data_IF_508598106674
#
_entry.id   IF_508598106674
#
_cell.length_a   1.000
_cell.length_b   1.000
_cell.length_c   1.000
_cell.angle_alpha   90.00
_cell.angle_beta   90.00
_cell.angle_gamma   90.00
#
_symmetry.space_group_name_H-M   'P 1'
#
loop_
_entity.id
_entity.type
_entity.pdbx_description
1 polymer ?
#
# COMPACT_ATOMS: atom_id res chain seq x y z
N UNK A 1 -8.14 8.61 10.40
CA UNK A 1 -8.87 9.89 10.10
C UNK A 1 -8.19 11.32 10.04
N UNK A 2 -7.29 11.34 11.63
CA UNK A 2 -6.69 12.47 12.22
C UNK A 2 -5.46 13.03 10.88
N UNK A 3 -4.60 12.04 10.92
CA UNK A 3 -3.38 12.30 10.15
C UNK A 3 -4.16 12.61 8.87
N UNK A 4 -4.96 12.44 7.62
CA UNK A 4 -5.65 12.47 6.79
C UNK A 4 -6.00 13.63 6.46
N UNK A 5 -7.00 14.39 7.93
CA UNK A 5 -7.48 15.51 7.69
C UNK A 5 -6.02 16.51 7.73
N UNK A 6 -4.83 16.31 7.77
CA UNK A 6 -3.47 17.81 7.92
C UNK A 6 -3.49 17.83 6.75
N UNK A 7 -4.17 17.08 5.09
CA UNK A 7 -4.37 18.15 4.12
C UNK A 7 -5.26 19.24 4.04
N UNK A 8 -6.23 18.64 4.81
CA UNK A 8 -6.97 20.15 4.45
C UNK A 8 -6.47 21.35 5.72
N UNK A 9 -5.49 21.22 6.60
CA UNK A 9 -4.91 21.69 7.94
C UNK A 9 -3.73 22.18 7.18
N UNK A 10 -3.17 21.54 6.12
CA UNK A 10 -1.95 22.50 5.57
C UNK A 10 -2.27 23.27 4.33
N UNK A 11 -3.82 22.93 3.93
CA UNK A 11 -3.98 23.87 3.07
C UNK A 11 -4.62 24.88 3.67
N UNK A 12 -5.10 24.79 4.85
CA UNK A 12 -5.79 26.26 5.48
C UNK A 12 -4.46 27.58 5.83
N UNK A 13 -3.33 26.66 6.61
CA UNK A 13 -2.36 27.21 7.15
C UNK A 13 -1.72 27.80 5.97
N UNK A 14 -1.33 27.26 4.36
CA UNK A 14 -0.98 27.42 3.73
C UNK A 14 -1.79 29.05 3.18
N UNK A 15 -2.92 29.02 3.02
CA UNK A 15 -3.93 29.76 2.19
C UNK A 15 -3.73 31.25 3.65
N UNK A 16 -3.98 30.95 5.30
CA UNK A 16 -3.48 31.60 5.65
C UNK A 16 -2.27 32.44 5.80
N UNK A 17 -1.57 32.49 5.69
CA UNK A 17 -0.16 32.40 5.52
C UNK A 17 0.27 33.27 4.42
N UNK A 18 -0.14 32.86 3.19
CA UNK A 18 0.26 33.71 1.94
C UNK A 18 -1.11 34.98 1.83
N UNK A 19 -2.01 35.55 2.43
CA UNK A 19 -2.88 35.97 2.41
C UNK A 19 -2.25 37.02 3.49
N UNK A 20 -1.70 36.95 4.40
CA UNK A 20 -1.26 37.68 5.17
C UNK A 20 0.29 38.05 4.75
N UNK A 21 1.21 37.24 3.66
CA UNK A 21 2.09 38.09 3.37
C UNK A 21 1.99 39.07 2.21
N UNK A 22 0.97 38.77 1.52
CA UNK A 22 0.21 39.71 0.58
C UNK A 22 -0.30 41.14 0.89
N UNK A 23 -0.75 41.03 2.35
CA UNK A 23 -1.57 42.07 3.10
C UNK A 23 -0.21 43.34 3.42
N UNK A 24 0.66 42.23 4.20
CA UNK A 24 1.62 43.08 4.67
C UNK A 24 2.81 43.63 4.20
N UNK A 25 2.69 43.45 2.90
CA UNK A 25 3.82 44.32 1.68
C UNK A 25 3.15 45.75 1.64
N UNK A 26 1.58 45.53 1.30
CA UNK A 26 1.07 47.05 1.46
C UNK A 26 0.85 47.64 2.77
N UNK A 27 1.21 47.08 4.12
CA UNK A 27 1.47 47.73 5.68
C UNK A 27 2.73 48.15 6.34
N UNK A 28 3.72 47.56 5.52
CA UNK A 28 5.05 47.99 5.83
C UNK A 28 5.62 47.42 7.39
N UNK A 29 5.06 46.56 7.68
CA UNK A 29 4.80 45.88 9.22
C UNK A 29 5.91 44.70 8.74
N UNK A 30 7.04 44.57 9.86
CA UNK A 30 8.10 43.53 10.21
C UNK A 30 7.59 42.23 9.94
N UNK A 31 8.71 41.77 9.44
CA UNK A 31 8.45 39.87 9.10
C UNK A 31 8.27 39.23 10.20
N UNK A 32 8.60 39.93 11.36
CA UNK A 32 8.21 38.74 12.49
C UNK A 32 6.93 38.42 13.46
N UNK A 33 5.67 39.65 12.97
CA UNK A 33 4.62 39.39 13.27
C UNK A 33 4.00 37.94 12.75
N UNK A 34 4.63 38.18 11.02
CA UNK A 34 4.20 37.20 10.33
C UNK A 34 3.90 35.60 10.28
N UNK A 35 4.74 35.00 11.37
CA UNK A 35 4.47 33.75 11.47
C UNK A 35 4.11 33.55 13.02
N UNK A 36 2.99 34.36 13.02
CA UNK A 36 2.10 34.10 13.71
C UNK A 36 0.93 33.37 13.31
N UNK A 37 1.73 31.70 13.68
CA UNK A 37 0.30 31.32 13.00
C UNK A 37 -1.02 30.67 14.01
N UNK A 38 -0.79 31.33 15.26
CA UNK A 38 -2.24 31.47 15.78
C UNK A 38 -3.53 31.47 15.10
N UNK A 39 -4.77 31.18 15.48
CA UNK A 39 -6.01 31.79 14.28
C UNK A 39 -6.09 31.33 13.20
N UNK A 40 -5.13 30.30 12.72
CA UNK A 40 -5.79 29.98 10.97
C UNK A 40 -6.81 29.09 11.08
N UNK A 41 -7.11 28.34 11.94
CA UNK A 41 -7.89 27.30 11.95
C UNK A 41 -9.32 27.74 12.07
N UNK A 42 -9.31 29.25 12.69
CA UNK A 42 -10.92 30.26 12.90
C UNK A 42 -11.18 31.15 11.60
N UNK A 43 -10.38 31.14 10.42
CA UNK A 43 -10.29 32.09 9.32
C UNK A 43 -10.85 31.26 8.47
N UNK A 44 -12.38 32.28 7.87
CA UNK A 44 -13.67 31.53 7.33
C UNK A 44 -12.99 31.61 5.76
N UNK A 45 -12.02 32.14 5.60
CA UNK A 45 -11.62 32.32 4.14
C UNK A 45 -10.09 30.77 3.94
N UNK A 46 -9.64 30.63 4.82
CA UNK A 46 -8.86 29.85 4.58
C UNK A 46 -9.21 28.42 4.96
N UNK A 47 -10.47 28.59 5.79
CA UNK A 47 -11.31 27.16 5.57
C UNK A 47 -12.10 27.05 4.17
N UNK A 48 -13.00 27.56 3.86
CA UNK A 48 -13.39 27.77 2.59
C UNK A 48 -12.41 27.26 1.27
N UNK A 49 -11.16 27.95 1.39
CA UNK A 49 -10.19 28.03 0.37
C UNK A 49 -9.85 26.11 0.59
N UNK A 50 -9.60 25.72 1.86
CA UNK A 50 -9.26 24.32 1.61
C UNK A 50 -9.94 23.28 1.16
N UNK A 51 -11.46 23.60 1.54
CA UNK A 51 -12.88 23.25 1.17
C UNK A 51 -12.93 23.26 -0.81
N UNK A 52 -12.42 23.93 -1.10
CA UNK A 52 -12.50 24.42 -2.16
C UNK A 52 -11.50 23.49 -3.04
N UNK A 53 -10.23 23.20 -2.33
CA UNK A 53 -9.51 22.30 -2.69
C UNK A 53 -9.22 20.71 -2.83
N UNK A 54 -9.58 20.16 -1.41
CA UNK A 54 -9.72 19.06 -0.73
C UNK A 54 -11.13 18.93 -0.11
N UNK A 55 -11.15 17.26 -0.50
CA UNK A 55 -12.43 16.69 -0.06
C UNK A 55 -11.78 15.41 0.42
N UNK A 56 -11.84 14.94 1.22
CA UNK A 56 -12.03 13.48 2.25
C UNK A 56 -13.42 12.72 2.00
N UNK A 57 -13.37 11.40 1.24
CA UNK A 57 -13.98 10.34 1.30
C UNK A 57 -13.98 9.35 1.96
N UNK A 58 -14.75 8.99 2.78
CA UNK A 58 -14.86 7.91 3.37
C UNK A 58 -15.40 6.69 2.60
N UNK A 59 -15.15 5.42 2.38
CA UNK A 59 -16.28 4.27 1.85
C UNK A 59 -16.43 3.39 2.92
N UNK A 60 -17.19 3.45 3.25
CA UNK A 60 -17.94 2.44 4.36
C UNK A 60 -19.02 1.82 3.79
N UNK A 61 -18.82 0.58 2.82
CA UNK A 61 -20.41 0.15 2.37
C UNK A 61 -21.17 -0.54 2.84
N UNK A 62 -21.10 -0.82 4.34
CA UNK A 62 -21.93 -1.37 5.19
C UNK A 62 -22.82 -0.40 6.04
N UNK A 63 -22.27 0.99 6.12
CA UNK A 63 -22.71 1.74 6.94
C UNK A 63 -24.19 1.68 7.07
N UNK A 64 -24.90 2.24 5.98
CA UNK A 64 -26.44 1.75 5.94
C UNK A 64 -27.53 0.93 6.87
N UNK A 65 -26.47 -0.31 6.58
CA UNK A 65 -27.12 -1.68 7.33
C UNK A 65 -26.66 -1.29 8.88
N UNK A 66 -25.73 -0.69 9.12
CA UNK A 66 -25.28 -0.85 10.43
C UNK A 66 -26.06 0.50 11.07
N UNK A 67 -26.41 1.52 10.77
CA UNK A 67 -27.85 2.65 10.93
C UNK A 67 -29.01 1.63 11.17
N UNK A 68 -29.25 1.19 10.21
CA UNK A 68 -30.55 0.43 9.90
C UNK A 68 -30.98 -0.38 11.59
N UNK A 69 -29.21 -1.18 11.80
CA UNK A 69 -29.45 -1.76 13.15
C UNK A 69 -29.11 -1.32 13.95
N UNK A 70 -28.88 0.32 14.47
CA UNK A 70 -28.38 0.93 15.44
C UNK A 70 -27.24 0.36 16.19
N UNK A 71 -26.14 -0.03 15.25
CA UNK A 71 -25.20 -0.93 15.87
C UNK A 71 -23.76 0.31 15.95
N UNK A 72 -22.99 -0.14 16.82
CA UNK A 72 -22.20 0.86 17.72
C UNK A 72 -21.00 1.68 16.63
N UNK A 73 -20.88 0.94 15.53
CA UNK A 73 -20.14 1.32 14.57
C UNK A 73 -20.32 2.94 13.72
N UNK A 74 -21.79 2.72 13.21
CA UNK A 74 -22.84 3.80 13.11
C UNK A 74 -22.82 4.90 13.84
N UNK A 75 -22.48 4.83 15.09
CA UNK A 75 -22.59 6.32 15.74
C UNK A 75 -21.37 6.42 16.10
N UNK A 76 -20.27 5.70 15.86
CA UNK A 76 -18.48 6.15 15.69
C UNK A 76 -18.68 7.04 14.25
N UNK A 77 -18.92 6.72 13.24
CA UNK A 77 -18.92 7.06 12.06
C UNK A 77 -19.61 8.51 11.77
N UNK A 78 -21.00 8.32 12.88
CA UNK A 78 -21.64 9.70 12.90
C UNK A 78 -20.66 10.82 13.69
N UNK A 79 -20.02 10.29 14.85
CA UNK A 79 -19.29 11.18 15.42
C UNK A 79 -18.00 11.31 14.85
N UNK A 80 -17.52 11.02 14.09
CA UNK A 80 -16.41 11.33 12.74
C UNK A 80 -17.07 12.15 12.02
N UNK A 81 -18.11 12.33 11.05
CA UNK A 81 -18.38 13.05 10.58
C UNK A 81 -18.85 14.70 10.92
N UNK A 82 -19.42 14.73 12.37
CA UNK A 82 -19.43 15.40 13.34
C UNK A 82 -18.01 16.66 13.49
N UNK A 83 -17.17 15.52 13.80
CA UNK A 83 -16.07 16.28 14.15
C UNK A 83 -15.20 16.96 13.18
N UNK A 84 -15.36 16.19 11.72
CA UNK A 84 -14.89 16.85 10.49
C UNK A 84 -15.10 17.54 9.67
N UNK A 85 -15.61 18.47 9.20
CA UNK A 85 -15.97 19.26 8.54
C UNK A 85 -16.09 18.92 6.85
N UNK A 86 -14.53 18.97 6.38
CA UNK A 86 -14.98 18.35 5.01
C UNK A 86 -14.72 16.55 4.86
N UNK A 87 -15.41 16.09 5.82
CA UNK A 87 -15.38 14.47 5.85
C UNK A 87 -16.96 14.39 5.30
N UNK A 88 -16.53 13.06 4.32
CA UNK A 88 -17.94 12.84 3.85
C UNK A 88 -18.16 11.05 4.15
N UNK A 89 -18.78 10.46 3.69
CA UNK A 89 -18.57 8.77 4.05
C UNK A 89 -19.86 8.52 2.80
N UNK A 90 -19.50 8.09 1.66
CA UNK A 90 -19.90 7.50 1.18
C UNK A 90 -20.37 5.63 1.66
N UNK A 91 -21.33 5.04 1.06
CA UNK A 91 -21.80 3.78 1.52
C UNK A 91 -23.27 3.18 0.60
N UNK A 92 -23.36 2.07 0.70
CA UNK A 92 -24.53 1.11 -0.12
C UNK A 92 -25.54 0.92 1.03
N UNK A 93 -26.56 1.33 0.58
CA UNK A 93 -28.04 1.82 0.97
C UNK A 93 -28.99 0.83 0.27
N UNK A 94 -29.74 -0.11 0.94
CA UNK A 94 -30.36 -1.36 0.33
C UNK A 94 -31.70 -1.38 0.87
N UNK A 95 -33.21 -1.32 0.13
CA UNK A 95 -33.90 -0.74 0.14
C UNK A 95 -34.61 -2.12 -0.44
N UNK A 96 -35.65 -2.33 0.23
CA UNK A 96 -36.79 -3.63 -0.18
C UNK A 96 -37.84 -3.01 -1.02
N UNK A 97 -37.78 -3.53 -1.95
CA UNK A 97 -38.86 -3.11 -2.97
C UNK A 97 -39.43 -4.68 -3.48
N UNK A 98 -40.90 -4.34 -4.20
CA UNK A 98 -41.81 -5.05 -4.87
C UNK A 98 -41.74 -4.56 -6.57
N UNK A 99 -41.61 -5.19 -7.35
CA UNK A 99 -41.28 -5.76 -8.54
C UNK A 99 -42.77 -5.09 -9.50
N UNK A 100 -43.15 -4.22 -10.52
CA UNK A 100 -44.61 -4.43 -11.00
C UNK A 100 -45.39 -5.90 -11.39
N UNK A 101 -44.45 -7.04 -11.24
CA UNK A 101 -45.20 -8.65 -11.15
C UNK A 101 -45.20 -9.28 -9.65
N UNK A 102 -45.18 -8.50 -8.52
CA UNK A 102 -45.25 -8.79 -7.42
C UNK A 102 -44.38 -9.59 -6.34
N UNK A 103 -42.78 -10.00 -7.31
CA UNK A 103 -41.95 -10.24 -6.80
C UNK A 103 -40.93 -9.53 -6.03
N UNK A 104 -40.74 -9.66 -4.85
CA UNK A 104 -39.74 -9.35 -3.79
C UNK A 104 -38.11 -8.79 -4.71
N UNK A 105 -37.59 -7.15 -5.32
CA UNK A 105 -36.94 -7.13 -5.25
C UNK A 105 -36.01 -5.71 -4.16
N UNK A 106 -34.70 -6.03 -4.21
CA UNK A 106 -33.61 -5.70 -3.69
C UNK A 106 -32.89 -4.23 -4.38
N UNK A 107 -32.94 -2.96 -4.15
CA UNK A 107 -32.77 -1.95 -4.69
C UNK A 107 -31.52 -1.38 -4.08
N UNK A 108 -30.54 -1.04 -4.75
CA UNK A 108 -29.43 -0.78 -4.21
C UNK A 108 -28.94 0.88 -4.16
N UNK A 109 -28.50 1.22 -3.67
CA UNK A 109 -28.09 3.03 -3.67
C UNK A 109 -26.61 2.98 -3.29
N UNK A 110 -26.00 4.00 -4.03
CA UNK A 110 -24.74 4.34 -3.81
C UNK A 110 -25.46 5.59 -3.09
N UNK A 111 -24.82 6.03 -1.68
CA UNK A 111 -25.73 7.16 -1.18
C UNK A 111 -23.90 8.17 -0.84
N UNK A 112 -23.98 9.14 -0.43
CA UNK A 112 -22.73 10.44 0.08
C UNK A 112 -23.92 11.27 0.71
N UNK A 113 -22.76 10.80 2.16
CA UNK A 113 -24.02 12.01 3.67
C UNK A 113 -22.47 12.76 4.09
N UNK A 114 -23.30 14.11 4.82
CA UNK A 114 -21.75 14.65 5.68
C UNK A 114 -22.78 15.17 6.52
N UNK A 115 -22.26 15.56 7.37
CA UNK A 115 -22.58 15.63 8.77
C UNK A 115 -23.54 17.37 8.65
N UNK A 116 -24.73 17.80 8.88
CA UNK A 116 -25.04 19.01 9.15
C UNK A 116 -25.16 20.06 9.93
N UNK A 117 -25.48 21.24 10.37
CA UNK A 117 -25.11 21.89 10.90
C UNK A 117 -25.62 21.62 12.28
N UNK A 118 -26.47 20.87 12.38
CA UNK A 118 -27.12 19.82 13.83
C UNK A 118 -26.60 18.72 14.60
N UNK A 119 -25.33 17.98 13.52
CA UNK A 119 -24.64 16.92 13.75
C UNK A 119 -25.36 16.14 13.23
N UNK A 120 -26.17 16.28 12.29
CA UNK A 120 -27.13 14.94 11.33
C UNK A 120 -26.52 14.67 10.39
N UNK A 121 -27.16 13.46 10.42
CA UNK A 121 -26.53 12.93 8.45
C UNK A 121 -27.74 13.73 7.78
N UNK A 122 -26.79 14.63 6.39
CA UNK A 122 -27.63 15.25 5.49
C UNK A 122 -27.37 14.15 3.98
N UNK A 123 -27.81 13.70 3.66
CA UNK A 123 -27.67 13.00 2.63
C UNK A 123 -27.51 14.38 1.07
N UNK A 124 -26.06 13.58 0.22
CA UNK A 124 -25.71 14.86 0.00
C UNK A 124 -26.01 14.22 -1.70
N UNK A 125 -26.36 12.92 -2.26
CA UNK A 125 -26.13 12.32 -3.24
C UNK A 125 -26.85 10.85 -2.95
N UNK A 126 -27.70 10.84 -3.89
CA UNK A 126 -28.58 9.17 -3.41
C UNK A 126 -28.58 8.73 -5.62
N UNK A 127 -27.50 7.50 -6.04
CA UNK A 127 -27.41 7.14 -6.83
C UNK A 127 -27.71 5.35 -6.87
N UNK A 128 -28.97 5.56 -7.94
CA UNK A 128 -29.22 3.66 -7.80
C UNK A 128 -28.61 3.00 -8.97
N UNK A 129 -27.60 2.38 -8.61
CA UNK A 129 -27.05 1.14 -8.69
C UNK A 129 -28.05 0.07 -9.58
N UNK A 130 -27.10 -0.43 -10.77
CA UNK A 130 -28.13 -1.48 -11.29
C UNK A 130 -28.19 -2.79 -11.27
N UNK A 131 -27.30 -3.05 -9.82
CA UNK A 131 -27.76 -4.38 -8.93
C UNK A 131 -26.88 -4.52 -8.03
N UNK A 132 -26.21 -5.59 -7.34
CA UNK A 132 -25.49 -5.42 -6.25
C UNK A 132 -24.32 -5.28 -6.45
N UNK A 133 -23.77 -4.51 -5.93
CA UNK A 133 -22.25 -3.92 -6.02
C UNK A 133 -21.09 -4.55 -5.50
N UNK A 134 -22.01 -5.87 -4.64
CA UNK A 134 -20.84 -6.75 -3.61
C UNK A 134 -20.24 -8.41 -4.55
N UNK A 135 -19.27 -8.39 -5.24
CA UNK A 135 -19.07 -9.17 -6.52
C UNK A 135 -18.24 -10.10 -5.21
N UNK A 136 -17.57 -9.85 -4.81
CA UNK A 136 -16.18 -10.39 -3.94
C UNK A 136 -15.47 -9.71 -3.36
N UNK A 137 -14.26 -9.04 -3.33
CA UNK A 137 -13.64 -8.28 -2.37
C UNK A 137 -14.09 -7.08 -2.38
N UNK A 138 -14.22 -6.50 -0.60
CA UNK A 138 -14.69 -5.30 -0.21
C UNK A 138 -13.71 -3.96 -0.76
N UNK A 139 -12.64 -4.15 -1.00
CA UNK A 139 -11.67 -3.04 -1.01
C UNK A 139 -11.85 -2.51 -2.32
N UNK A 140 -11.89 -3.27 -3.43
CA UNK A 140 -11.87 -2.75 -5.00
C UNK A 140 -13.72 -1.65 -4.88
N UNK A 141 -14.23 -3.09 -4.16
CA UNK A 141 -15.75 -2.21 -4.60
C UNK A 141 -15.95 -1.12 -4.25
N UNK A 142 -15.53 -1.05 -2.73
CA UNK A 142 -16.16 0.43 -2.03
C UNK A 142 -14.98 1.46 -2.70
N UNK A 143 -13.97 1.22 -3.21
CA UNK A 143 -13.08 2.53 -3.90
C UNK A 143 -14.63 2.42 -5.27
N UNK A 144 -14.36 1.48 -6.00
CA UNK A 144 -15.45 1.90 -7.26
C UNK A 144 -17.16 2.21 -6.81
N UNK A 145 -17.30 1.71 -6.05
CA UNK A 145 -18.59 2.98 -5.79
C UNK A 145 -18.78 4.26 -5.36
N UNK A 146 -17.53 4.59 -4.73
CA UNK A 146 -17.21 6.03 -4.06
C UNK A 146 -16.40 7.20 -4.92
N UNK A 147 -16.14 6.46 -5.99
CA UNK A 147 -15.18 7.25 -6.89
C UNK A 147 -15.68 8.30 -7.43
N UNK A 148 -17.35 7.79 -7.77
CA UNK A 148 -18.03 9.13 -8.38
C UNK A 148 -18.32 9.92 -7.62
N UNK A 149 -18.07 9.81 -6.34
CA UNK A 149 -18.53 11.19 -5.03
C UNK A 149 -16.98 12.54 -5.21
N UNK A 150 -15.70 11.11 -5.76
CA UNK A 150 -14.76 12.30 -5.45
C UNK A 150 -14.27 13.30 -6.51
N UNK A 151 -13.82 14.64 -6.23
CA UNK A 151 -14.08 16.16 -7.16
C UNK A 151 -12.45 16.27 -7.47
N UNK A 152 -12.17 16.99 -7.62
CA UNK A 152 -10.62 17.78 -8.32
C UNK A 152 -10.08 16.87 -9.71
N UNK A 153 -8.69 16.87 -9.89
CA UNK A 153 -8.09 16.48 -10.83
C UNK A 153 -6.83 15.29 -10.66
N UNK A 154 -6.64 15.25 -9.41
CA UNK A 154 -5.96 13.99 -8.45
C UNK A 154 -6.74 13.49 -7.54
N UNK A 155 -6.57 12.07 -7.52
CA UNK A 155 -7.27 11.21 -6.59
C UNK A 155 -6.15 10.62 -5.84
N UNK A 156 -6.27 10.26 -4.64
CA UNK A 156 -5.32 9.66 -3.66
C UNK A 156 -6.10 7.78 -2.68
N UNK A 157 -5.61 7.08 -2.88
CA UNK A 157 -6.68 6.06 -1.95
C UNK A 157 -5.26 5.64 -0.73
N UNK A 158 -5.74 5.52 0.11
CA UNK A 158 -5.52 5.36 1.43
C UNK A 158 -6.11 4.09 1.96
N UNK A 159 -5.68 3.72 2.18
CA UNK A 159 -5.92 1.98 3.16
C UNK A 159 -6.18 2.70 4.75
N UNK A 160 -7.01 1.89 5.70
CA UNK A 160 -7.74 2.40 6.86
C UNK A 160 -6.41 2.37 7.92
N UNK A 161 -5.48 1.65 8.02
CA UNK A 161 -4.00 1.41 8.69
C UNK A 161 -3.15 2.22 8.12
N UNK A 162 -3.25 3.50 7.16
CA UNK A 162 -2.81 4.60 6.98
C UNK A 162 -3.00 6.42 7.83
N UNK A 163 -2.03 6.80 8.35
CA UNK A 163 -1.80 7.98 8.64
C UNK A 163 -0.86 9.02 7.81
N UNK A 164 -0.69 10.21 7.96
CA UNK A 164 -0.57 11.09 7.49
C UNK A 164 0.52 11.98 8.51
N UNK A 165 1.41 12.51 7.96
CA UNK A 165 2.48 14.11 8.95
C UNK A 165 1.64 14.95 8.28
N UNK A 166 1.65 16.20 9.45
CA UNK A 166 1.30 17.75 8.91
C UNK A 166 2.20 18.15 8.08
N UNK A 167 4.07 17.76 8.30
CA UNK A 167 4.55 17.84 7.22
C UNK A 167 5.10 17.62 5.95
N UNK A 168 4.61 16.22 5.84
CA UNK A 168 4.43 15.95 4.68
C UNK A 168 3.22 16.30 3.62
N UNK A 169 2.18 16.52 4.32
CA UNK A 169 1.02 17.43 3.96
C UNK A 169 1.33 18.20 2.88
N UNK A 170 2.33 18.84 4.38
CA UNK A 170 2.65 20.69 3.15
C UNK A 170 3.55 20.39 1.90
N UNK A 171 3.96 19.21 1.14
CA UNK A 171 4.54 19.17 0.11
C UNK A 171 3.59 18.12 -0.78
N UNK A 172 2.40 18.13 -0.68
CA UNK A 172 1.51 17.39 -1.55
C UNK A 172 1.64 18.50 -2.93
N UNK A 173 1.74 19.81 -2.56
CA UNK A 173 1.45 20.60 -3.62
C UNK A 173 2.55 20.37 -4.36
N UNK A 174 3.85 20.03 -4.20
CA UNK A 174 5.29 20.16 -5.07
C UNK A 174 4.92 18.42 -5.64
N UNK A 175 3.90 17.44 -5.08
CA UNK A 175 3.91 16.35 -5.59
C UNK A 175 2.86 16.14 -6.71
N UNK A 176 1.78 17.28 -6.74
CA UNK A 176 0.81 17.24 -7.48
C UNK A 176 1.31 18.16 -8.72
N UNK A 177 2.26 19.07 -8.90
CA UNK A 177 3.16 19.58 -9.79
C UNK A 177 3.58 18.24 -11.23
N UNK A 178 4.24 17.19 -10.01
CA UNK A 178 4.55 15.80 -11.00
C UNK A 178 3.98 15.76 -11.94
N UNK A 179 2.75 16.00 -11.86
CA UNK A 179 1.94 15.68 -13.08
C UNK A 179 2.04 15.85 -14.05
N UNK A 180 2.41 17.71 -14.43
CA UNK A 180 2.55 18.34 -15.21
C UNK A 180 4.32 18.26 -15.45
N UNK A 181 5.17 17.82 -14.73
CA UNK A 181 6.70 17.19 -14.32
C UNK A 181 7.07 16.82 -16.39
N UNK A 182 8.16 16.46 -16.93
CA UNK A 182 8.70 16.19 -17.30
C UNK A 182 9.25 14.90 -16.94
N UNK A 183 8.65 13.74 -17.33
CA UNK A 183 9.18 12.43 -16.67
C UNK A 183 9.64 11.33 -17.74
N UNK A 184 9.60 11.68 -18.98
CA UNK A 184 10.35 11.34 -20.30
C UNK A 184 9.08 11.60 -21.41
N UNK A 185 8.36 9.72 -21.47
CA UNK A 185 7.90 9.88 -22.85
C UNK A 185 6.26 10.74 -22.44
N UNK A 186 5.96 10.62 -21.61
CA UNK A 186 4.38 11.02 -21.31
C UNK A 186 4.18 11.78 -19.81
N UNK A 187 3.31 12.75 -19.53
CA UNK A 187 2.90 13.20 -18.24
C UNK A 187 2.37 11.75 -17.46
N UNK A 188 2.74 11.83 -16.22
CA UNK A 188 2.66 10.66 -14.81
C UNK A 188 0.97 10.97 -15.80
N UNK A 189 0.14 9.59 -15.29
CA UNK A 189 -0.84 9.22 -14.87
C UNK A 189 -1.14 8.78 -13.16
N UNK A 190 -0.07 8.08 -12.74
CA UNK A 190 -0.15 7.56 -11.04
C UNK A 190 1.78 8.30 -11.02
N UNK A 191 1.36 9.09 -9.73
CA UNK A 191 2.43 9.19 -8.85
C UNK A 191 2.65 8.52 -7.47
N UNK A 192 3.90 7.70 -7.96
CA UNK A 192 4.16 6.67 -6.98
C UNK A 192 4.69 7.16 -5.42
N UNK A 193 4.16 7.11 -4.19
CA UNK A 193 4.78 7.93 -3.04
C UNK A 193 5.38 6.52 -2.54
N UNK A 194 6.17 6.90 -1.41
CA UNK A 194 6.69 5.74 -0.71
C UNK A 194 6.06 5.61 0.69
N UNK A 195 6.21 4.28 1.35
CA UNK A 195 5.36 4.14 2.75
C UNK A 195 6.68 3.99 3.64
N UNK A 196 5.94 4.61 5.04
CA UNK A 196 6.53 4.42 6.29
C UNK A 196 6.27 3.65 7.06
N UNK A 197 6.67 2.26 7.54
CA UNK A 197 6.29 1.32 8.20
C UNK A 197 6.29 1.74 9.63
N UNK A 198 5.60 2.42 10.64
CA UNK A 198 5.69 3.24 12.11
C UNK A 198 5.50 1.77 13.19
N UNK A 199 5.48 0.30 12.36
CA UNK A 199 5.39 -0.53 13.83
C UNK A 199 6.44 -1.41 13.64
N UNK A 200 7.42 -1.03 12.80
CA UNK A 200 9.24 -1.62 13.04
C UNK A 200 9.49 -1.88 14.26
N UNK A 201 9.21 -1.11 15.72
CA UNK A 201 9.92 -0.76 16.55
C UNK A 201 9.39 -1.82 17.55
N UNK A 202 8.55 -2.51 17.10
CA UNK A 202 7.31 -3.48 18.38
C UNK A 202 8.31 -4.74 18.35
N UNK A 203 9.00 -5.27 17.73
CA UNK A 203 9.69 -6.92 17.89
C UNK A 203 11.12 -6.43 16.72
N UNK A 204 12.00 -7.28 17.18
CA UNK A 204 12.64 -7.87 15.98
C UNK A 204 12.42 -8.64 14.81
N UNK A 205 11.10 -9.03 14.81
CA UNK A 205 10.82 -9.68 13.04
C UNK A 205 9.87 -8.42 12.77
N UNK A 206 9.07 -7.69 13.22
CA UNK A 206 8.74 -6.35 13.12
C UNK A 206 10.07 -5.44 12.86
N UNK A 207 10.65 -5.19 12.39
CA UNK A 207 12.28 -4.59 12.42
C UNK A 207 12.24 -4.97 11.26
N UNK A 208 12.63 -6.83 11.03
CA UNK A 208 13.40 -7.09 9.50
C UNK A 208 12.37 -7.00 8.63
N UNK A 209 10.67 -7.12 8.80
CA UNK A 209 9.83 -7.05 8.19
C UNK A 209 10.01 -5.50 7.62
N UNK A 210 9.67 -4.61 8.04
CA UNK A 210 9.88 -3.17 8.21
C UNK A 210 11.27 -2.75 7.41
N UNK A 211 12.27 -3.61 7.54
CA UNK A 211 13.14 -3.06 6.63
C UNK A 211 13.06 -3.80 5.18
N UNK A 212 12.75 -5.06 5.50
CA UNK A 212 12.03 -5.69 3.79
C UNK A 212 11.46 -4.87 2.90
N UNK A 213 10.31 -4.42 3.83
CA UNK A 213 9.44 -3.26 3.31
C UNK A 213 9.87 -1.91 2.50
N UNK A 214 11.09 -1.49 3.02
CA UNK A 214 11.65 -0.17 3.07
C UNK A 214 12.19 -0.17 1.62
N UNK A 215 13.39 -1.79 1.65
CA UNK A 215 13.91 -1.62 0.61
C UNK A 215 13.22 -1.95 -0.90
N UNK A 216 11.90 -2.43 -0.45
CA UNK A 216 11.20 -2.25 -1.97
C UNK A 216 10.24 -0.87 -2.23
N UNK A 217 9.56 -0.32 -1.01
CA UNK A 217 9.28 0.97 -1.52
C UNK A 217 9.76 2.36 -1.78
N UNK A 218 11.33 1.74 -1.63
CA UNK A 218 12.56 2.83 -2.22
C UNK A 218 13.36 2.49 -3.32
N UNK A 219 14.42 1.67 -3.13
CA UNK A 219 15.35 1.14 -3.95
C UNK A 219 14.72 0.18 -5.14
N UNK A 220 13.86 -0.50 -4.58
CA UNK A 220 12.90 -1.29 -5.55
C UNK A 220 11.92 -0.64 -6.48
N UNK A 221 11.25 0.66 -5.77
CA UNK A 221 10.30 1.34 -6.84
C UNK A 221 11.11 2.11 -7.64
N UNK A 222 11.91 2.53 -7.26
CA UNK A 222 13.16 3.79 -8.34
C UNK A 222 13.94 2.62 -9.30
N UNK A 223 13.88 1.30 -9.00
CA UNK A 223 14.44 0.63 -10.32
C UNK A 223 12.88 0.52 -11.21
N UNK A 224 12.40 0.13 -10.60
CA UNK A 224 11.01 0.02 -11.24
C UNK A 224 10.44 1.26 -12.18
N UNK A 225 9.85 2.07 -11.21
CA UNK A 225 10.24 3.41 -11.60
C UNK A 225 10.89 3.78 -13.45
N UNK A 226 12.32 3.80 -13.00
CA UNK A 226 13.30 3.78 -14.11
C UNK A 226 12.84 3.01 -15.49
N UNK A 227 12.83 1.78 -15.09
CA UNK A 227 12.24 1.13 -16.29
C UNK A 227 11.06 0.93 -17.05
N UNK A 228 9.64 1.49 -15.88
CA UNK A 228 8.73 1.85 -16.61
C UNK A 228 7.49 0.77 -16.08
N UNK A 229 8.14 -0.16 -15.31
CA UNK A 229 7.39 -1.65 -14.94
C UNK A 229 6.97 -1.32 -13.56
N UNK A 230 7.13 -0.08 -13.12
CA UNK A 230 6.15 0.07 -11.58
C UNK A 230 4.80 0.10 -11.85
N UNK A 231 4.32 -0.57 -11.13
CA UNK A 231 2.60 -0.58 -11.25
C UNK A 231 2.06 0.00 -9.59
N UNK A 232 0.62 -0.19 -9.29
CA UNK A 232 0.10 0.56 -8.28
C UNK A 232 0.38 -0.40 -7.03
N UNK A 233 0.77 -0.56 -6.23
CA UNK A 233 0.70 -1.71 -5.33
C UNK A 233 0.29 -1.18 -3.80
N UNK A 234 -1.24 -0.85 -3.83
CA UNK A 234 -2.05 -0.51 -3.20
C UNK A 234 -1.35 0.92 -2.21
N UNK A 235 -0.43 1.28 -2.90
CA UNK A 235 0.89 2.39 -1.97
C UNK A 235 0.00 3.45 -2.24
N UNK A 236 0.05 4.60 -1.27
CA UNK A 236 -0.56 5.81 -1.08
C UNK A 236 -0.85 6.95 -2.71
N UNK A 237 -0.88 6.56 -3.69
CA UNK A 237 -0.08 6.86 -4.22
C UNK A 237 -1.31 7.87 -5.33
N UNK A 238 -0.62 8.83 -5.77
CA UNK A 238 -1.71 9.60 -6.22
C UNK A 238 -2.05 9.62 -7.89
N UNK A 239 -2.75 9.40 -8.21
CA UNK A 239 -3.49 9.02 -9.18
C UNK A 239 -3.98 10.29 -10.42
N UNK A 240 -4.00 10.89 -11.53
CA UNK A 240 -4.91 11.37 -12.45
C UNK A 240 -5.79 10.85 -12.28
N UNK A 241 -6.83 11.31 -11.82
CA UNK A 241 -8.12 11.01 -11.90
C UNK A 241 -9.27 11.24 -12.95
N UNK A 242 -8.82 11.91 -13.78
CA UNK A 242 -9.63 12.41 -14.89
C UNK A 242 -9.07 10.85 -16.04
N UNK A 243 -8.26 10.64 -16.09
CA UNK A 243 -7.63 9.69 -16.79
C UNK A 243 -8.10 8.20 -16.57
N UNK A 244 -8.03 8.10 -15.24
CA UNK A 244 -8.47 6.82 -14.30
C UNK A 244 -9.98 6.41 -14.88
N UNK A 245 -10.98 7.24 -14.23
CA UNK A 245 -12.38 7.23 -14.28
C UNK A 245 -12.69 6.84 -15.61
N UNK A 246 -12.59 7.16 -16.85
CA UNK A 246 -12.47 7.08 -18.03
C UNK A 246 -11.81 5.77 -18.47
N UNK A 247 -11.32 5.69 -17.82
CA UNK A 247 -10.55 4.04 -18.62
C UNK A 247 -10.48 2.99 -17.84
N UNK A 248 -11.07 2.40 -16.43
CA UNK A 248 -11.52 1.32 -15.85
C UNK A 248 -11.08 1.48 -13.97
N UNK A 249 -11.19 2.70 -13.78
CA UNK A 249 -10.92 2.84 -12.51
C UNK A 249 -9.69 2.76 -11.83
N UNK A 250 -9.59 2.49 -10.28
CA UNK A 250 -8.24 2.63 -10.17
C UNK A 250 -7.89 1.03 -9.34
N UNK A 251 -8.86 0.44 -9.04
CA UNK A 251 -9.15 -1.02 -9.22
C UNK A 251 -9.75 -2.14 -9.49
N UNK A 252 -9.42 -3.54 -9.96
CA UNK A 252 -10.19 -4.17 -10.32
C UNK A 252 -10.86 -5.00 -9.70
N UNK A 253 -12.50 -5.23 -9.32
CA UNK A 253 -13.50 -5.92 -8.47
C UNK A 253 -13.27 -7.10 -9.20
N UNK A 254 -13.75 -8.43 -8.66
CA UNK A 254 -13.84 -9.53 -8.63
C UNK A 254 -14.48 -10.57 -8.12
N UNK A 255 -15.12 -11.66 -8.17
CA UNK A 255 -15.43 -12.28 -7.27
C UNK A 255 -15.00 -13.11 -6.94
N UNK A 256 -14.03 -13.79 -7.48
CA UNK A 256 -12.91 -15.08 -7.06
C UNK A 256 -11.49 -14.65 -7.50
N UNK A 257 -11.86 -14.41 -8.56
CA UNK A 257 -9.93 -14.01 -8.96
C UNK A 257 -9.68 -12.34 -8.62
N UNK A 258 -8.27 -11.84 -8.98
CA UNK A 258 -7.91 -10.74 -8.54
C UNK A 258 -7.59 -10.33 -7.30
N UNK A 259 -7.44 -11.45 -6.38
CA UNK A 259 -6.88 -11.08 -4.82
C UNK A 259 -6.14 -9.55 -5.01
N UNK A 260 -4.60 -9.16 -5.63
CA UNK A 260 -3.98 -8.15 -5.73
C UNK A 260 -5.32 -7.10 -6.91
N UNK A 261 -5.74 -6.54 -6.43
CA UNK A 261 -6.89 -5.53 -7.50
C UNK A 261 -6.26 -4.31 -7.44
N UNK A 262 -5.09 -3.84 -6.59
CA UNK A 262 -4.72 -2.76 -7.12
C UNK A 262 -4.02 -2.87 -8.24
N UNK A 263 -2.95 -3.76 -8.10
CA UNK A 263 -1.90 -4.14 -9.56
C UNK A 263 -2.56 -3.85 -10.95
N UNK A 264 -3.97 -3.80 -11.14
CA UNK A 264 -4.85 -4.03 -12.17
C UNK A 264 -4.81 -2.40 -12.29
N UNK A 265 -4.07 -1.60 -11.78
CA UNK A 265 -4.96 0.00 -12.08
C UNK A 265 -3.36 0.41 -12.97
N UNK A 266 -2.18 -0.32 -12.44
CA UNK A 266 -1.23 0.19 -12.71
C UNK A 266 -0.72 -0.48 -13.87
N UNK A 267 -1.06 -1.59 -14.65
CA UNK A 267 -1.44 -2.49 -15.85
C UNK A 267 -1.96 -2.05 -16.97
N UNK A 268 -3.54 -1.19 -16.43
CA UNK A 268 -4.00 -0.22 -17.25
C UNK A 268 -3.80 0.90 -17.96
N UNK A 269 -3.01 1.43 -16.79
CA UNK A 269 -2.64 2.77 -16.86
C UNK A 269 -1.56 2.58 -17.61
N UNK A 270 -0.49 1.46 -17.96
CA UNK A 270 1.14 0.87 -18.56
C UNK A 270 0.34 0.91 -20.20
N UNK A 271 -1.08 -0.16 -20.24
CA UNK A 271 -1.28 -0.60 -21.14
C UNK A 271 -2.20 0.32 -22.18
N UNK A 272 -2.52 1.44 -21.80
CA UNK A 272 -3.09 3.04 -21.91
C UNK A 272 -2.15 3.94 -22.32
N UNK A 273 -0.65 3.44 -22.00
CA UNK A 273 0.50 4.24 -22.40
C UNK A 273 0.44 5.57 -21.62
N UNK A 274 0.49 5.37 -19.91
CA UNK A 274 0.44 6.12 -19.15
C UNK A 274 1.41 6.25 -18.34
N UNK A 275 2.15 6.92 -17.52
CA UNK A 275 3.51 6.99 -16.90
C UNK A 275 3.24 7.19 -15.78
N UNK A 276 3.76 5.97 -14.96
CA UNK A 276 3.79 5.62 -13.59
C UNK A 276 5.36 5.84 -12.72
N UNK A 277 5.36 7.26 -12.36
CA UNK A 277 6.59 7.58 -11.31
C UNK A 277 6.37 7.23 -10.03
N UNK A 278 7.85 7.51 -9.37
CA UNK A 278 7.86 7.30 -7.87
C UNK A 278 8.76 8.72 -7.08
N UNK A 279 8.44 9.21 -6.38
CA UNK A 279 9.13 10.06 -5.36
C UNK A 279 9.19 9.73 -4.01
N UNK A 280 10.20 10.16 -3.35
CA UNK A 280 10.77 9.37 -2.34
C UNK A 280 10.56 10.81 -1.53
N UNK A 281 10.40 12.15 -1.45
CA UNK A 281 10.75 13.11 -0.47
C UNK A 281 9.75 13.35 0.17
N UNK A 282 8.48 12.40 -0.28
CA UNK A 282 6.76 12.64 0.25
C UNK A 282 6.74 11.18 1.03
N UNK A 283 6.53 10.86 2.09
CA UNK A 283 5.62 9.20 2.74
C UNK A 283 4.36 9.40 3.37
N UNK A 284 3.76 8.45 3.80
CA UNK A 284 2.57 8.17 4.88
C UNK A 284 3.36 7.11 5.60
N UNK A 285 2.65 7.15 6.31
CA UNK A 285 3.08 5.84 7.33
C UNK A 285 1.99 4.81 7.42
N UNK A 286 2.02 4.14 7.78
CA UNK A 286 1.55 2.60 7.48
C UNK A 286 1.59 1.91 8.92
N UNK A 287 0.81 1.66 9.68
CA UNK A 287 0.96 0.56 10.60
C UNK A 287 0.87 -1.19 10.05
N UNK A 288 2.12 -1.82 10.40
CA UNK A 288 1.65 -3.24 9.67
C UNK A 288 1.48 -3.99 11.07
N UNK A 289 0.71 -4.98 11.08
CA UNK A 289 0.57 -6.50 12.01
C UNK A 289 1.86 -7.04 12.11
N UNK A 290 2.56 -7.36 13.12
CA UNK A 290 4.07 -7.59 13.15
C UNK A 290 4.19 -9.18 13.77
N UNK A 291 2.90 -9.97 13.80
CA UNK A 291 2.96 -11.33 14.18
C UNK A 291 2.97 -12.32 12.89
N UNK A 292 3.75 -13.29 13.54
CA UNK A 292 4.35 -14.10 12.53
C UNK A 292 3.22 -14.87 11.46
N UNK A 293 2.39 -15.55 12.13
CA UNK A 293 0.60 -15.72 11.17
C UNK A 293 0.19 -14.87 10.23
N UNK A 294 0.27 -13.25 10.85
CA UNK A 294 0.04 -12.41 9.84
C UNK A 294 0.64 -11.97 8.90
N UNK A 295 1.99 -12.01 8.98
CA UNK A 295 2.91 -12.15 8.31
C UNK A 295 2.84 -12.98 7.12
N UNK A 296 2.99 -13.90 7.47
CA UNK A 296 2.50 -15.25 6.60
C UNK A 296 1.19 -14.84 5.63
N UNK A 297 0.11 -14.90 6.38
CA UNK A 297 -0.82 -14.72 5.53
C UNK A 297 -0.97 -13.52 4.19
N UNK A 298 0.08 -12.28 4.84
CA UNK A 298 0.46 -10.74 3.70
C UNK A 298 0.94 -11.90 3.13
N UNK A 299 1.99 -12.31 3.04
CA UNK A 299 2.88 -13.32 1.89
C UNK A 299 2.40 -14.00 1.22
N UNK A 300 1.38 -15.01 1.99
CA UNK A 300 0.92 -15.62 1.13
C UNK A 300 -0.51 -14.76 -0.23
N UNK A 301 -1.14 -13.67 0.57
CA UNK A 301 -2.17 -12.73 -0.22
C UNK A 301 -1.14 -12.23 -1.39
N UNK A 302 -0.04 -11.66 -0.79
CA UNK A 302 0.32 -11.33 -2.97
C UNK A 302 1.44 -12.40 -3.08
N UNK A 303 2.16 -13.35 -2.82
CA UNK A 303 2.18 -14.86 -3.80
C UNK A 303 0.36 -15.02 -4.67
N UNK A 304 -0.37 -15.67 -4.07
CA UNK A 304 -1.71 -15.84 -4.62
C UNK A 304 -2.14 -14.97 -5.71
N UNK A 305 -2.52 -13.81 -4.74
CA UNK A 305 -2.31 -12.72 -6.31
C UNK A 305 -1.59 -12.22 -7.34
N UNK A 306 -0.07 -12.57 -7.24
CA UNK A 306 0.83 -13.08 -8.27
C UNK A 306 0.63 -14.33 -9.07
N UNK A 307 0.03 -14.98 -8.36
CA UNK A 307 -0.61 -16.27 -9.67
C UNK A 307 -1.82 -16.08 -9.90
N UNK A 308 -2.43 -15.44 -9.96
CA UNK A 308 -3.47 -14.79 -10.84
C UNK A 308 -3.47 -14.31 -11.48
N UNK A 309 -2.40 -13.01 -11.54
CA UNK A 309 -1.95 -12.29 -12.43
C UNK A 309 -1.56 -13.51 -13.63
N UNK A 310 -0.77 -14.22 -13.89
CA UNK A 310 -0.36 -15.54 -14.99
C UNK A 310 -1.45 -15.76 -15.73
N UNK A 311 -3.08 -15.77 -15.32
CA UNK A 311 -4.50 -16.10 -15.87
C UNK A 311 -5.02 -14.79 -16.46
N UNK A 312 -4.51 -13.35 -16.77
CA UNK A 312 -4.71 -12.49 -16.64
C UNK A 312 -4.66 -11.62 -18.26
N UNK A 313 -5.09 -11.72 -18.77
CA UNK A 313 -4.82 -10.90 -20.56
C UNK A 313 -4.14 -9.54 -20.16
N UNK A 314 -4.25 -8.86 -18.85
CA UNK A 314 -3.37 -7.74 -18.81
C UNK A 314 -2.20 -8.15 -18.89
N UNK A 315 -1.39 -9.15 -18.28
CA UNK A 315 -0.14 -9.59 -18.64
C UNK A 315 0.17 -10.04 -19.43
N UNK A 316 -0.79 -10.66 -19.75
CA UNK A 316 -0.13 -11.38 -21.55
C UNK A 316 -0.67 -10.25 -22.26
N UNK A 317 -0.70 -9.12 -22.39
CA UNK A 317 -0.80 -7.75 -23.46
C UNK A 317 0.36 -7.41 -22.99
N UNK A 318 0.60 -6.66 -21.81
CA UNK A 318 1.99 -6.26 -21.35
C UNK A 318 3.45 -7.26 -21.57
N UNK A 319 3.20 -8.32 -21.68
CA UNK A 319 4.26 -9.34 -22.25
C UNK A 319 4.26 -8.71 -23.55
N UNK A 320 3.35 -9.17 -24.79
CA UNK A 320 3.89 -8.34 -26.05
C UNK A 320 4.29 -7.34 -26.30
N UNK A 321 4.41 -6.42 -24.78
CA UNK A 321 4.78 -4.70 -25.44
C UNK A 321 6.00 -4.49 -24.98
N UNK A 322 6.57 -5.22 -23.74
CA UNK A 322 7.44 -5.15 -23.32
C UNK A 322 8.57 -5.58 -24.02
N UNK A 323 9.93 -5.04 -23.92
CA UNK A 323 10.91 -4.92 -24.20
C UNK A 323 11.80 -6.27 -23.12
N UNK A 324 12.65 -7.14 -23.38
CA UNK A 324 13.21 -7.99 -22.48
C UNK A 324 13.70 -7.43 -21.24
N UNK A 325 14.39 -6.07 -20.85
CA UNK A 325 14.74 -6.23 -19.77
C UNK A 325 13.60 -5.41 -19.16
N UNK A 326 12.45 -4.73 -19.57
CA UNK A 326 11.28 -4.62 -18.82
C UNK A 326 10.76 -6.22 -18.42
N UNK A 327 10.46 -6.96 -19.61
CA UNK A 327 10.15 -8.27 -19.59
C UNK A 327 10.53 -8.80 -18.32
N UNK A 328 11.44 -9.14 -18.04
CA UNK A 328 12.40 -9.78 -17.19
C UNK A 328 12.27 -9.14 -15.60
N UNK A 329 12.01 -7.58 -15.83
CA UNK A 329 12.09 -6.92 -14.25
C UNK A 329 10.53 -7.56 -13.95
N UNK A 330 9.56 -7.31 -14.91
CA UNK A 330 8.41 -7.47 -14.91
C UNK A 330 8.02 -8.94 -14.13
N UNK A 331 8.66 -9.82 -14.91
CA UNK A 331 8.31 -11.17 -14.07
C UNK A 331 9.16 -11.35 -12.82
N UNK A 332 10.09 -11.03 -12.37
CA UNK A 332 10.87 -10.56 -10.72
C UNK A 332 10.02 -10.05 -9.91
N UNK A 333 9.20 -8.92 -10.37
CA UNK A 333 8.10 -7.84 -9.44
C UNK A 333 7.04 -8.69 -9.26
N UNK A 334 6.35 -9.81 -10.23
CA UNK A 334 5.03 -10.26 -10.35
C UNK A 334 4.80 -11.03 -10.20
N UNK A 335 4.91 -12.39 -11.14
CA UNK A 335 4.35 -13.67 -11.65
C UNK A 335 5.48 -14.50 -11.07
N UNK A 336 6.48 -14.15 -11.41
CA UNK A 336 8.55 -14.57 -11.15
C UNK A 336 8.22 -14.61 -9.57
N UNK A 337 7.87 -13.71 -8.87
CA UNK A 337 7.56 -13.72 -7.28
C UNK A 337 6.48 -15.17 -6.73
N UNK A 338 6.04 -15.60 -7.37
CA UNK A 338 4.93 -16.65 -6.79
C UNK A 338 5.65 -17.82 -7.23
N UNK A 339 6.29 -17.77 -8.52
CA UNK A 339 7.17 -19.11 -8.66
C UNK A 339 8.66 -19.54 -7.68
N UNK A 340 9.14 -18.07 -7.30
CA UNK A 340 10.14 -18.64 -6.83
C UNK A 340 9.75 -18.65 -5.45
N UNK A 341 8.77 -18.17 -4.71
CA UNK A 341 8.20 -18.61 -3.95
C UNK A 341 7.68 -19.73 -3.46
N UNK A 342 7.09 -20.13 -4.19
CA UNK A 342 6.38 -21.69 -4.40
C UNK A 342 7.67 -22.56 -4.39
N UNK A 343 8.60 -22.44 -5.16
CA UNK A 343 9.98 -23.39 -5.18
C UNK A 343 10.91 -23.17 -3.74
N UNK A 344 11.30 -22.18 -3.20
CA UNK A 344 11.30 -22.10 -1.95
C UNK A 344 10.47 -22.29 -0.91
N UNK A 345 9.57 -22.44 -0.72
CA UNK A 345 8.58 -23.21 0.39
C UNK A 345 8.71 -24.93 0.15
N UNK A 346 8.69 -25.07 -0.86
CA UNK A 346 8.88 -26.49 -1.57
C UNK A 346 10.04 -26.93 -0.67
N UNK A 347 10.84 -26.36 -1.29
CA UNK A 347 12.83 -26.53 -0.75
C UNK A 347 12.46 -27.13 0.49
N UNK A 348 11.86 -25.81 1.21
CA UNK A 348 12.07 -26.10 2.43
C UNK A 348 11.43 -27.05 3.09
N UNK A 349 10.30 -27.39 2.82
CA UNK A 349 9.42 -28.34 2.61
C UNK A 349 10.27 -29.69 2.86
N UNK A 350 10.57 -30.27 1.93
CA UNK A 350 11.70 -31.30 1.20
C UNK A 350 12.44 -31.48 2.37
N UNK A 351 13.28 -30.41 2.34
CA UNK A 351 14.44 -30.39 3.17
C UNK A 351 14.48 -30.43 4.36
N UNK A 352 12.99 -30.28 5.20
CA UNK A 352 12.74 -30.06 6.73
C UNK A 352 12.12 -31.58 6.92
N UNK A 353 10.98 -32.08 5.95
CA UNK A 353 10.76 -33.60 5.70
C UNK A 353 11.90 -34.77 5.51
N UNK A 354 12.82 -34.27 4.79
CA UNK A 354 13.89 -35.18 4.71
C UNK A 354 15.13 -34.97 6.23
N UNK A 355 15.04 -34.19 6.61
CA UNK A 355 15.95 -33.93 7.77
C UNK A 355 15.20 -34.69 8.54
N UNK A 356 13.97 -34.92 8.99
CA UNK A 356 13.59 -35.36 10.17
C UNK A 356 13.40 -36.95 9.97
N UNK A 357 13.15 -36.98 8.79
CA UNK A 357 13.21 -38.43 8.06
C UNK A 357 14.69 -39.57 8.15
N UNK A 358 15.99 -38.47 8.17
CA UNK A 358 17.21 -38.79 8.05
C UNK A 358 17.43 -39.16 9.94
N UNK A 359 16.95 -38.32 10.12
CA UNK A 359 16.80 -38.43 12.19
C UNK A 359 16.72 -39.53 12.63
N UNK A 360 15.37 -39.53 12.00
CA UNK A 360 14.08 -41.13 12.57
C UNK A 360 14.74 -41.81 12.16
N UNK A 361 15.24 -42.41 11.04
CA UNK A 361 15.66 -43.15 10.36
C UNK A 361 17.13 -43.85 10.97
N UNK A 362 17.65 -43.09 11.51
CA UNK A 362 19.54 -43.36 12.08
C UNK A 362 20.24 -42.99 11.18
N UNK A 363 19.60 -42.57 9.59
CA UNK A 363 21.09 -42.49 8.53
C UNK A 363 21.58 -41.58 8.53
N UNK A 364 21.43 -40.35 9.45
CA UNK A 364 22.40 -38.69 9.76
C UNK A 364 23.75 -39.30 10.47
N UNK A 365 22.61 -40.58 11.79
CA UNK A 365 24.12 -40.82 12.43
C UNK A 365 25.09 -41.47 12.10
N UNK A 366 24.41 -42.90 11.30
CA UNK A 366 25.24 -43.59 9.85
C UNK A 366 26.38 -42.94 9.40
N UNK A 367 25.88 -41.69 8.21
CA UNK A 367 26.69 -40.92 7.83
C UNK A 367 27.53 -39.97 8.00
N UNK A 368 27.48 -39.17 9.26
CA UNK A 368 28.08 -38.74 10.36
C UNK A 368 29.41 -39.37 10.72
N UNK A 369 28.92 -40.91 11.13
CA UNK A 369 29.89 -41.81 12.16
C UNK A 369 30.72 -41.85 10.42
N UNK A 370 30.37 -42.50 9.43
CA UNK A 370 31.30 -43.01 8.40
C UNK A 370 32.21 -41.45 8.03
N UNK A 371 31.23 -40.38 7.92
CA UNK A 371 32.16 -39.34 7.07
C UNK A 371 33.41 -38.92 8.49
N UNK A 372 33.19 -39.25 9.85
CA UNK A 372 34.84 -38.98 11.01
C UNK A 372 35.10 -39.94 11.00
N UNK A 373 35.28 -40.80 10.70
CA UNK A 373 36.63 -42.56 10.28
C UNK A 373 36.61 -42.45 8.63
N UNK A 374 36.51 -41.55 7.57
CA UNK A 374 37.42 -41.25 6.24
C UNK A 374 37.47 -40.06 6.30
N UNK A 375 37.76 -39.23 7.63
CA UNK A 375 38.34 -37.63 7.37
C UNK A 375 37.64 -36.85 6.82
N UNK A 376 36.19 -36.98 6.07
CA UNK A 376 36.07 -36.12 4.92
C UNK A 376 35.17 -34.84 4.90
N UNK A 377 36.10 -33.85 5.35
CA UNK A 377 35.63 -32.63 5.94
C UNK A 377 35.15 -32.02 5.10
N UNK A 378 35.48 -32.20 3.49
CA UNK A 378 34.46 -31.55 2.48
C UNK A 378 33.05 -32.19 2.41
N UNK A 379 32.89 -33.56 2.67
CA UNK A 379 31.24 -33.94 2.91
C UNK A 379 30.34 -33.56 4.24
N UNK A 380 31.19 -33.55 5.22
CA UNK A 380 30.52 -32.81 6.29
C UNK A 380 30.25 -30.97 6.14
N UNK A 381 31.57 -30.15 5.54
CA UNK A 381 30.76 -29.09 5.09
C UNK A 381 29.71 -28.92 4.20
N UNK A 382 29.70 -30.08 3.03
CA UNK A 382 28.57 -29.56 2.32
C UNK A 382 27.22 -30.37 2.90
N UNK A 383 27.09 -30.87 3.54
CA UNK A 383 26.20 -31.21 4.57
C UNK A 383 25.68 -30.22 5.90
N UNK A 384 26.69 -29.06 5.70
CA UNK A 384 27.02 -28.15 7.08
C UNK A 384 26.51 -26.85 5.84
N UNK A 385 26.96 -26.68 5.05
CA UNK A 385 26.82 -25.48 3.75
C UNK A 385 25.75 -25.47 2.84
N UNK A 386 24.83 -26.21 3.14
CA UNK A 386 23.34 -26.07 3.05
C UNK A 386 22.31 -25.06 3.23
N UNK A 387 23.21 -24.39 4.67
CA UNK A 387 22.57 -22.91 5.31
C UNK A 387 23.17 -21.77 4.57
N UNK A 388 24.15 -22.04 3.69
CA UNK A 388 24.84 -20.74 3.65
C UNK A 388 24.62 -20.46 1.88
N UNK A 389 24.48 -21.16 1.35
CA UNK A 389 23.79 -20.83 -0.34
C UNK A 389 22.35 -20.89 -0.18
N UNK A 390 21.35 -20.63 1.19
CA UNK A 390 19.99 -19.86 0.93
C UNK A 390 19.68 -19.14 -0.10
N UNK A 391 18.64 -19.23 -0.56
CA UNK A 391 18.17 -18.61 -1.82
C UNK A 391 17.99 -17.20 -1.04
N UNK A 392 17.61 -17.02 0.54
CA UNK A 392 17.11 -16.22 1.31
C UNK A 392 18.50 -15.34 1.74
N UNK A 393 19.54 -15.16 1.42
CA UNK A 393 20.73 -14.21 1.37
C UNK A 393 20.77 -13.90 0.06
N UNK A 394 20.31 -14.07 -1.06
CA UNK A 394 20.19 -13.52 -2.26
C UNK A 394 18.78 -12.18 -1.89
N UNK A 395 17.65 -12.99 -1.50
CA UNK A 395 16.90 -11.97 -1.34
C UNK A 395 17.15 -10.65 0.08
N UNK A 396 18.42 -10.55 0.81
CA UNK A 396 18.72 -9.86 1.54
C UNK A 396 20.31 -8.71 0.71
N UNK A 397 20.21 -9.20 -0.31
CA UNK A 397 21.38 -8.80 -0.72
C UNK A 397 20.41 -6.97 -1.37
N UNK A 398 19.61 -6.64 -1.88
CA UNK A 398 18.96 -5.26 -2.15
C UNK A 398 18.81 -4.61 -0.72
N UNK A 399 18.11 -5.41 0.43
CA UNK A 399 18.01 -4.71 1.55
C UNK A 399 19.60 -4.50 2.15
N UNK A 400 20.42 -4.87 2.43
CA UNK A 400 21.84 -4.96 2.74
C UNK A 400 22.36 -3.32 2.05
N UNK A 401 22.16 -3.85 0.68
CA UNK A 401 22.49 -2.55 -0.20
C UNK A 401 21.62 -1.09 -0.19
N UNK A 402 20.66 -1.42 -0.07
CA UNK A 402 19.46 0.07 0.01
C UNK A 402 19.85 0.50 1.90
N UNK A 403 20.69 -0.29 2.68
CA UNK A 403 20.64 0.34 3.67
C UNK A 403 21.89 1.29 4.15
N UNK A 404 23.01 0.44 3.28
CA UNK A 404 24.37 0.69 2.90
C UNK A 404 24.08 2.44 2.21
N UNK A 405 23.31 2.32 1.48
CA UNK A 405 23.03 3.59 0.75
C UNK A 405 22.27 4.96 1.56
N UNK A 406 21.39 4.33 2.36
CA UNK A 406 20.65 4.88 3.16
C UNK A 406 21.16 5.66 4.56
N UNK A 407 21.78 4.82 5.13
CA UNK A 407 22.50 5.00 6.73
C UNK A 407 24.00 5.12 6.92
N UNK A 408 24.33 4.93 5.80
CA UNK A 408 25.90 4.86 5.15
C UNK A 408 26.44 3.42 5.94
N UNK A 409 27.63 2.55 5.46
CA UNK A 409 28.15 1.18 5.34
C UNK A 409 28.44 1.05 6.86
N UNK A 410 28.93 2.32 7.63
CA UNK A 410 29.40 1.87 9.45
C UNK A 410 27.84 1.43 9.71
N UNK A 411 26.90 2.05 9.89
CA UNK A 411 25.90 1.86 10.51
C UNK A 411 25.47 0.63 10.20
N UNK A 412 25.34 -0.25 9.09
CA UNK A 412 24.77 -1.26 8.13
C UNK A 412 26.15 -2.59 8.77
N UNK A 413 27.47 -2.36 9.23
CA UNK A 413 27.98 -3.21 9.69
C UNK A 413 27.65 -4.41 11.04
N UNK A 414 27.32 -3.39 11.62
CA UNK A 414 26.35 -4.35 13.04
C UNK A 414 25.42 -5.36 13.18
N UNK A 415 24.67 -4.84 11.77
CA UNK A 415 23.14 -5.49 11.44
C UNK A 415 23.56 -6.71 10.57
N UNK A 416 24.89 -6.83 9.38
CA UNK A 416 25.13 -7.86 8.77
C UNK A 416 25.56 -8.84 10.30
N UNK A 417 26.51 -8.36 10.84
CA UNK A 417 27.20 -8.73 11.85
C UNK A 417 25.95 -9.98 12.32
N UNK A 418 24.92 -9.23 13.12
CA UNK A 418 24.15 -9.76 13.22
C UNK A 418 23.46 -10.84 12.58
N UNK A 419 22.85 -10.60 11.13
CA UNK A 419 22.30 -11.58 10.62
C UNK A 419 23.42 -12.86 10.38
N UNK A 420 24.23 -12.99 10.10
CA UNK A 420 25.63 -13.68 10.29
C UNK A 420 25.54 -14.62 11.80
N UNK A 421 25.34 -13.75 12.31
CA UNK A 421 25.72 -14.42 13.93
C UNK A 421 24.25 -15.07 13.83
N UNK A 422 22.91 -14.77 14.45
CA UNK A 422 21.65 -15.53 13.88
C UNK A 422 22.18 -16.62 12.95
N UNK A 423 22.33 -16.77 11.70
CA UNK A 423 22.86 -17.70 11.05
C UNK A 423 23.97 -18.90 11.68
N UNK A 424 25.15 -18.40 12.07
CA UNK A 424 25.56 -18.75 13.25
C UNK A 424 25.25 -19.64 14.73
N UNK A 425 23.78 -19.18 15.10
CA UNK A 425 23.53 -19.88 16.40
C UNK A 425 22.40 -20.61 15.87
N UNK A 426 21.85 -20.58 14.77
CA UNK A 426 20.93 -21.29 14.58
C UNK A 426 21.94 -22.81 13.83
N UNK A 427 22.74 -22.21 13.44
CA UNK A 427 23.76 -23.75 12.80
C UNK A 427 24.31 -24.35 14.51
N UNK A 428 24.10 -23.49 15.24
CA UNK A 428 24.68 -24.43 16.63
C UNK A 428 23.97 -25.00 17.38
N UNK A 429 22.57 -24.15 17.27
CA UNK A 429 21.77 -24.84 18.40
C UNK A 429 20.65 -25.88 17.38
N UNK A 430 20.82 -25.98 15.80
CA UNK A 430 20.07 -27.11 15.30
C UNK A 430 20.79 -28.21 15.63
N UNK A 431 22.19 -28.28 16.00
CA UNK A 431 23.00 -29.50 16.07
C UNK A 431 22.94 -30.11 17.59
N UNK A 432 21.70 -29.30 18.22
CA UNK A 432 21.77 -29.83 20.07
C UNK A 432 20.38 -30.91 20.05
N UNK A 433 19.71 -31.11 18.76
CA UNK A 433 18.19 -31.85 18.73
C UNK A 433 18.55 -32.58 17.75
#
# INVERSE_FOLDING_TARGET
>A
VRGMMYYRRALMLQSYLEKRYLGGIEDGYSALEYIDTQGYQLSPDARAQADLKFTYVVSCQIYGQQKQRKAPEAADIALLLQRNEALRVAFIHEEDGVSSDGQAIKEYHSKLVKADIHGKDQEIYSIKLPGNPKLGEGKPENQNHAIIFTRGDAIQTIDMNQDNYLEEAMKVRNLLEEFRGNHGIRYPTILGVREHVFTGSVSSLASFMSKQETSFVTLGQRVLAYLKVRMHYGHPDVFDRIFHITRGGISKASRVINISEDIYAGFNSTLRQGNITHHEYIQVGKGRDVGLNQIALFEGKVAGGNGEQVLSRDVYRLGQLFDFFRMLTFFYTTVGYYVCTMMTVLTVYIFLYGRVYLALSGLDHSISRQARFLGNTALDAALNAQFLVQIGVFTAVPMIMGFILELGLMKVAPFVSLETYFYRVTRDHVFML
#
